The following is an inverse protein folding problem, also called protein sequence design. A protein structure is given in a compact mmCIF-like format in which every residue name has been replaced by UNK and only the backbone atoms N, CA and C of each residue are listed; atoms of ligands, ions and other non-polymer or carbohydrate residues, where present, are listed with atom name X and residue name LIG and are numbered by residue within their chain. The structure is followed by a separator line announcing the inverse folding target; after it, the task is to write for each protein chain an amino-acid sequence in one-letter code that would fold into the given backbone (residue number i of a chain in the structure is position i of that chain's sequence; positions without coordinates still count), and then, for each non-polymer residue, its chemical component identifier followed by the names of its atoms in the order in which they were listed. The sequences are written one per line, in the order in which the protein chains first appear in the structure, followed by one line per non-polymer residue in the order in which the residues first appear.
data_IF_532970908458
#
_entry.id   IF_532970908458
#
_cell.length_a   1.000
_cell.length_b   1.000
_cell.length_c   1.000
_cell.angle_alpha   90.00
_cell.angle_beta   90.00
_cell.angle_gamma   90.00
#
_symmetry.space_group_name_H-M   'P 1'
#
loop_
_entity.id
_entity.type
_entity.pdbx_description
1 polymer ?
#
# COMPACT_ATOMS: atom_id res chain seq x y z
N UNK A 1 -5.39 -8.38 -2.76
CA UNK A 1 -4.78 -9.46 -3.85
C UNK A 1 -4.84 -10.70 -3.20
N UNK A 2 -4.34 -11.58 -3.89
CA UNK A 2 -3.53 -12.62 -3.95
C UNK A 2 -1.95 -12.54 -3.73
N UNK A 3 -1.75 -13.57 -2.84
CA UNK A 3 -0.25 -13.67 -2.41
C UNK A 3 0.57 -15.15 -3.15
N UNK A 4 1.12 -14.61 -4.16
CA UNK A 4 1.86 -15.88 -5.00
C UNK A 4 3.27 -16.33 -5.27
N UNK A 5 3.63 -17.15 -5.75
CA UNK A 5 4.67 -17.41 -5.32
C UNK A 5 5.43 -16.62 -7.34
N UNK A 6 6.16 -15.71 -7.70
CA UNK A 6 6.35 -15.67 -9.20
C UNK A 6 6.45 -17.25 -10.07
N UNK A 7 5.62 -17.12 -10.57
CA UNK A 7 5.63 -18.99 -11.59
C UNK A 7 6.92 -19.37 -12.81
N UNK A 8 7.88 -18.09 -13.34
CA UNK A 8 8.75 -18.28 -13.78
C UNK A 8 10.24 -17.57 -13.30
N UNK A 9 10.15 -16.90 -12.29
CA UNK A 9 11.54 -16.37 -11.92
C UNK A 9 11.77 -16.36 -10.38
N UNK A 10 12.57 -16.62 -9.84
CA UNK A 10 13.06 -16.21 -8.03
C UNK A 10 12.68 -14.84 -8.03
N UNK A 11 12.37 -14.98 -6.82
CA UNK A 11 11.83 -14.37 -5.25
C UNK A 11 11.82 -12.59 -5.93
N UNK A 12 13.45 -12.59 -5.83
CA UNK A 12 14.23 -11.70 -6.45
C UNK A 12 14.19 -10.86 -7.38
N UNK A 13 14.18 -11.84 -8.42
CA UNK A 13 14.13 -11.22 -9.93
C UNK A 13 13.10 -10.99 -10.18
N UNK A 14 11.76 -11.41 -9.36
CA UNK A 14 10.71 -10.97 -9.53
C UNK A 14 10.35 -9.36 -9.10
N UNK A 15 11.11 -9.31 -7.70
CA UNK A 15 10.73 -7.45 -7.17
C UNK A 15 11.60 -6.81 -8.21
N UNK A 16 13.09 -6.95 -8.71
CA UNK A 16 13.32 -5.99 -9.56
C UNK A 16 12.56 -5.84 -10.63
N UNK A 17 11.89 -6.70 -11.28
CA UNK A 17 10.69 -5.67 -12.39
C UNK A 17 10.41 -4.77 -11.96
N UNK A 18 9.83 -4.92 -10.79
CA UNK A 18 9.60 -3.39 -9.78
C UNK A 18 10.01 -2.24 -8.86
N UNK A 19 11.18 -2.41 -9.33
CA UNK A 19 11.82 -1.44 -8.59
C UNK A 19 11.63 0.39 -8.61
N UNK A 20 11.18 0.10 -9.94
CA UNK A 20 10.69 1.94 -10.19
C UNK A 20 9.24 2.15 -9.63
N UNK A 21 8.61 1.00 -8.64
CA UNK A 21 7.68 1.24 -7.91
C UNK A 21 7.22 1.79 -6.82
N UNK A 22 8.59 1.03 -6.02
CA UNK A 22 8.74 1.18 -4.82
C UNK A 22 9.55 1.95 -4.18
N UNK A 23 9.35 2.69 -3.18
CA UNK A 23 10.89 3.68 -2.65
C UNK A 23 11.44 2.71 -2.01
N UNK A 24 13.22 3.20 -1.42
CA UNK A 24 13.90 2.91 -0.92
C UNK A 24 13.68 1.88 0.61
N UNK A 25 12.92 3.06 1.09
CA UNK A 25 12.07 2.75 2.23
C UNK A 25 10.99 1.32 2.57
N UNK A 26 10.47 1.58 1.28
CA UNK A 26 9.53 0.25 0.99
C UNK A 26 10.33 -0.50 1.25
N UNK A 27 11.61 -0.87 0.01
CA UNK A 27 11.72 -1.78 -0.15
C UNK A 27 12.67 -2.43 0.78
N UNK A 28 12.76 -1.51 1.43
CA UNK A 28 13.83 -1.95 3.22
C UNK A 28 13.34 -3.26 3.86
N UNK A 29 11.80 -2.66 3.57
CA UNK A 29 10.61 -2.93 4.71
C UNK A 29 9.94 -4.63 4.00
N UNK A 30 10.29 -4.04 3.11
CA UNK A 30 9.54 -5.77 1.74
C UNK A 30 10.79 -6.74 2.18
N UNK A 31 11.94 -6.35 1.71
CA UNK A 31 13.20 -7.57 1.78
C UNK A 31 13.56 -7.91 3.50
N UNK A 32 13.28 -7.07 4.55
CA UNK A 32 13.59 -7.26 6.12
C UNK A 32 13.41 -8.72 6.01
N UNK A 33 12.39 -9.24 6.28
CA UNK A 33 12.18 -10.86 6.50
C UNK A 33 13.25 -11.51 5.81
N UNK A 34 13.17 -12.50 6.36
CA UNK A 34 14.34 -13.73 6.07
C UNK A 34 13.67 -14.39 5.43
N UNK A 35 12.32 -15.22 5.20
CA UNK A 35 11.35 -16.19 4.80
C UNK A 35 10.89 -15.17 3.34
N UNK A 36 10.72 -15.55 2.38
CA UNK A 36 10.79 -15.67 0.98
C UNK A 36 9.29 -15.07 0.65
N UNK A 37 8.54 -15.72 1.15
CA UNK A 37 6.89 -15.49 2.02
C UNK A 37 6.20 -14.58 2.29
N UNK A 38 7.21 -14.37 3.80
CA UNK A 38 6.95 -13.43 4.43
C UNK A 38 7.50 -11.75 3.21
N UNK A 39 8.84 -12.05 3.10
CA UNK A 39 8.70 -10.49 1.72
C UNK A 39 8.03 -10.50 0.38
N UNK A 40 6.88 -11.55 0.28
CA UNK A 40 6.35 -11.32 -0.97
C UNK A 40 4.89 -11.04 0.03
N UNK A 41 4.37 -11.43 0.67
CA UNK A 41 3.55 -11.09 2.11
C UNK A 41 3.54 -9.43 1.79
N UNK A 42 4.70 -9.03 2.56
CA UNK A 42 4.88 -7.17 2.47
C UNK A 42 5.16 -6.76 0.64
N UNK A 43 5.72 -7.34 -0.23
CA UNK A 43 5.46 -6.47 -1.44
C UNK A 43 3.75 -6.20 -1.80
N UNK A 44 3.00 -7.77 -1.52
CA UNK A 44 1.69 -7.54 -1.75
C UNK A 44 0.99 -6.47 -1.41
N UNK A 45 0.93 -6.60 0.02
CA UNK A 45 0.58 -5.69 1.09
C UNK A 45 1.07 -4.17 0.90
N UNK A 46 2.37 -3.98 -0.22
CA UNK A 46 2.33 -2.44 -0.51
C UNK A 46 1.68 -2.29 -1.34
N UNK A 47 2.04 -3.22 -2.59
CA UNK A 47 1.42 -3.21 -4.08
C UNK A 47 -0.31 -2.62 -3.68
N UNK A 48 -1.01 -3.60 -2.94
CA UNK A 48 -2.49 -2.92 -2.85
C UNK A 48 -2.51 -1.78 -2.06
N UNK A 49 -1.48 -1.36 -0.75
CA UNK A 49 -2.02 0.25 -0.57
C UNK A 49 -2.33 0.89 -1.53
N UNK A 50 -0.59 1.12 -2.34
CA UNK A 50 -0.44 1.67 -3.63
C UNK A 50 -1.58 1.75 -4.55
N UNK A 51 -2.41 0.65 -4.93
CA UNK A 51 -3.35 0.56 -5.96
C UNK A 51 -4.70 0.79 -4.88
N UNK A 52 -4.85 0.77 -4.07
CA UNK A 52 -6.03 1.20 -3.25
C UNK A 52 -5.96 3.19 -3.60
N UNK A 53 -4.80 3.62 -3.15
CA UNK A 53 -4.65 4.97 -3.11
C UNK A 53 -5.22 5.58 -4.89
N UNK A 54 -4.28 4.61 -5.39
CA UNK A 54 -4.55 5.53 -6.95
C UNK A 54 -5.98 5.16 -7.61
N UNK A 55 -6.78 4.34 -7.17
CA UNK A 55 -8.28 4.10 -7.44
C UNK A 55 -9.31 5.10 -6.60
N UNK A 56 -8.78 5.32 -5.46
CA UNK A 56 -9.43 6.12 -4.60
C UNK A 56 -9.28 7.95 -5.58
N UNK A 57 -8.18 8.09 -6.36
CA UNK A 57 -7.79 9.21 -6.63
C UNK A 57 -8.69 8.94 -8.08
N UNK A 58 -9.09 8.14 -8.79
CA UNK A 58 -9.74 7.90 -10.05
C UNK A 58 -8.40 8.24 -11.02
N UNK A 59 -7.51 8.20 -11.50
CA UNK A 59 -6.41 8.56 -12.02
C UNK A 59 -6.17 7.70 -13.12
N UNK A 60 -6.40 6.37 -12.69
CA UNK A 60 -5.90 4.91 -13.56
C UNK A 60 -4.40 4.67 -13.86
N UNK A 61 -3.86 4.44 -14.91
CA UNK A 61 -2.37 4.04 -14.70
C UNK A 61 -1.18 5.13 -14.98
N UNK A 62 -1.68 6.30 -15.26
CA UNK A 62 -0.65 7.28 -15.54
C UNK A 62 -0.19 7.57 -14.30
N UNK A 63 -0.61 7.42 -12.79
CA UNK A 63 0.15 7.87 -11.55
C UNK A 63 1.43 7.49 -11.25
N UNK A 64 2.56 8.19 -11.21
CA UNK A 64 3.89 7.78 -10.54
C UNK A 64 3.76 6.96 -9.64
N UNK A 65 3.89 6.18 -9.39
CA UNK A 65 4.11 4.75 -7.95
C UNK A 65 5.38 5.38 -7.05
N UNK A 66 6.39 5.53 -7.56
CA UNK A 66 7.21 6.05 -7.01
C UNK A 66 7.43 7.31 -5.61
N UNK A 67 5.91 7.99 -6.41
CA UNK A 67 6.03 9.16 -5.81
C UNK A 67 5.26 8.90 -4.31
N UNK A 68 4.64 8.03 -3.86
CA UNK A 68 4.18 7.38 -2.59
C UNK A 68 4.85 6.65 -2.11
N UNK A 69 5.25 6.84 -0.95
CA UNK A 69 5.58 5.99 0.66
C UNK A 69 5.16 5.80 1.58
N UNK A 70 4.70 4.80 1.15
CA UNK A 70 3.69 4.08 2.20
C UNK A 70 4.96 3.44 3.68
N UNK A 71 4.15 4.27 4.91
CA UNK A 71 4.84 3.55 6.54
C UNK A 71 3.48 2.68 6.81
N UNK A 72 4.09 1.59 6.97
CA UNK A 72 3.13 0.28 7.78
C UNK A 72 3.94 0.63 9.26
N UNK A 73 3.13 0.45 10.18
CA UNK A 73 3.42 0.10 11.62
C UNK A 73 3.60 -1.05 12.14
N UNK A 74 1.98 -1.81 12.07
CA UNK A 74 1.92 -2.90 12.95
C UNK A 74 2.02 -4.08 11.55
N UNK A 75 1.96 -5.33 11.57
CA UNK A 75 1.74 -6.61 11.41
C UNK A 75 0.10 -6.72 11.43
N UNK A 76 -0.33 -7.52 10.11
CA UNK A 76 -1.79 -7.39 9.41
C UNK A 76 -1.74 -8.72 10.04
N UNK A 77 -3.08 -9.23 11.56
CA UNK A 77 -3.33 -10.49 11.64
C UNK A 77 -4.20 -10.74 11.29
N UNK A 78 -4.98 -12.25 10.29
CA UNK A 78 -5.55 -12.75 9.78
C UNK A 78 -7.00 -12.25 10.57
N UNK A 79 -8.22 -11.93 9.67
CA UNK A 79 -9.24 -11.52 10.39
C UNK A 79 -9.74 -10.13 11.00
N UNK A 80 -8.15 -9.44 11.37
CA UNK A 80 -8.51 -8.13 12.16
C UNK A 80 -7.70 -7.01 11.37
N UNK A 81 -8.77 -6.03 11.28
CA UNK A 81 -8.27 -4.21 10.64
C UNK A 81 -7.02 -3.87 11.18
N UNK A 82 -6.25 -3.05 10.95
CA UNK A 82 -5.39 -2.30 10.97
C UNK A 82 -5.72 -0.77 10.37
N UNK A 83 -5.14 -0.37 10.91
CA UNK A 83 -5.43 1.10 10.80
C UNK A 83 -4.47 2.39 10.75
N UNK A 84 -3.08 2.38 11.01
CA UNK A 84 -2.03 2.94 11.62
C UNK A 84 -1.01 3.25 10.26
N UNK A 85 -1.40 2.98 9.25
CA UNK A 85 -0.96 2.97 8.12
C UNK A 85 -0.70 4.25 7.35
N UNK A 86 0.46 5.26 7.02
CA UNK A 86 0.83 6.18 6.58
C UNK A 86 1.08 6.71 5.18
N UNK A 87 0.54 7.27 4.76
CA UNK A 87 1.18 7.43 3.25
C UNK A 87 1.69 9.30 3.21
N UNK A 88 2.94 8.94 2.35
CA UNK A 88 3.85 10.40 1.93
C UNK A 88 3.73 10.69 0.67
N UNK A 89 3.48 11.61 0.05
CA UNK A 89 3.58 12.18 -1.38
C UNK A 89 4.55 13.52 -1.45
N UNK A 90 5.56 12.30 -2.39
CA UNK A 90 7.00 13.67 -2.37
C UNK A 90 7.39 14.61 -1.10
N UNK A 91 7.21 13.13 0.34
CA UNK A 91 8.08 13.26 0.71
C UNK A 91 7.01 14.06 2.05
N UNK A 92 5.82 14.59 1.56
CA UNK A 92 4.94 15.44 2.49
C UNK A 92 3.33 14.60 3.00
N UNK A 93 3.24 14.30 4.10
CA UNK A 93 2.59 13.33 4.72
C UNK A 93 0.84 13.55 4.75
N UNK A 94 -0.06 12.45 4.06
CA UNK A 94 -0.72 13.05 3.90
C UNK A 94 -2.37 12.93 4.68
N UNK A 95 -2.46 13.76 6.08
CA UNK A 95 -3.31 13.49 6.70
C UNK A 95 -4.34 13.00 6.37
N UNK A 96 -5.32 13.59 5.15
CA UNK A 96 -7.09 13.63 4.94
C UNK A 96 -7.02 11.89 4.43
N UNK A 97 -5.54 11.06 4.49
CA UNK A 97 -5.65 10.20 4.09
C UNK A 97 -6.15 8.75 5.22
N UNK A 98 -6.76 7.84 5.20
CA UNK A 98 -6.55 6.77 6.04
C UNK A 98 -6.59 5.44 5.00
N UNK A 99 -5.90 4.23 5.69
CA UNK A 99 -6.16 3.18 5.31
C UNK A 99 -6.65 2.13 6.07
N UNK A 100 -7.00 1.64 5.64
CA UNK A 100 -8.08 -0.15 6.22
C UNK A 100 -7.24 -1.12 5.71
N UNK A 101 -6.53 -1.78 6.35
CA UNK A 101 -5.24 -2.94 5.74
C UNK A 101 -6.15 -4.46 6.31
N UNK A 102 -6.28 -6.01 5.99
CA UNK A 102 -6.69 -6.69 6.33
C UNK A 102 -6.14 -7.73 5.67
N UNK A 103 -5.97 -9.10 6.73
CA UNK A 103 -5.88 -10.32 5.81
C UNK A 103 -6.91 -11.47 5.84
N UNK A 104 -7.39 -11.65 4.73
CA UNK A 104 -9.08 -12.47 4.83
C UNK A 104 -8.15 -14.13 5.36
N UNK A 105 -6.68 -14.47 4.79
CA UNK A 105 -6.56 -15.54 5.17
C UNK A 105 -4.39 -15.68 4.73
N UNK A 106 -4.47 -16.58 4.61
CA UNK A 106 -2.90 -16.77 5.01
C UNK A 106 -2.46 -16.65 3.49
N UNK A 107 -2.80 -16.46 2.32
CA UNK A 107 -3.21 -15.54 0.89
C UNK A 107 -3.53 -14.42 0.39
N UNK A 108 -4.61 -13.81 1.04
CA UNK A 108 -5.24 -12.91 0.73
C UNK A 108 -5.30 -11.87 1.46
N UNK A 109 -4.82 -10.86 0.90
CA UNK A 109 -4.39 -9.17 1.62
C UNK A 109 -5.82 -8.11 1.03
N UNK A 110 -6.19 -7.20 1.79
CA UNK A 110 -7.34 -6.30 1.40
C UNK A 110 -6.40 -5.10 2.02
N UNK A 111 -6.33 -4.05 0.99
CA UNK A 111 -6.11 -2.65 1.44
C UNK A 111 -7.42 -1.83 1.13
N UNK A 112 -7.74 -0.55 2.23
CA UNK A 112 -8.73 0.11 1.61
C UNK A 112 -8.59 1.74 1.96
N UNK A 113 -8.56 2.62 0.56
CA UNK A 113 -8.34 3.94 1.11
C UNK A 113 -9.32 5.09 0.95
N UNK A 114 -9.19 5.74 2.35
CA UNK A 114 -10.40 6.51 2.18
C UNK A 114 -9.53 7.86 2.87
N UNK A 115 -10.36 8.39 1.67
CA UNK A 115 -10.03 10.24 1.71
C UNK A 115 -11.12 10.73 2.68
N UNK A 116 -10.82 11.46 3.91
CA UNK A 116 -11.73 12.81 4.69
C UNK A 116 -12.56 13.57 3.41
N UNK A 117 -13.95 13.51 3.87
CA UNK A 117 -14.40 14.58 2.77
C UNK A 117 -14.33 15.64 3.83
N UNK A 118 -13.57 16.96 3.11
CA UNK A 118 -13.83 18.28 3.95
C UNK A 118 -15.27 18.53 3.62
N UNK A 119 -16.27 18.89 4.29
CA UNK A 119 -17.37 18.83 4.40
C UNK A 119 -17.47 20.33 3.97
N UNK A 120 -17.98 21.02 2.37
CA UNK A 120 -18.32 22.65 1.84
C UNK A 120 -19.04 23.11 3.16
N UNK A 121 -18.36 24.05 4.14
CA UNK A 121 -19.13 24.87 4.94
C UNK A 121 -19.97 25.45 3.81
N UNK A 122 -21.23 25.37 3.57
CA UNK A 122 -22.27 26.22 2.59
C UNK A 122 -21.45 27.73 3.85
N UNK A 123 -21.08 28.53 2.96
CA UNK A 123 -20.68 30.11 2.71
C UNK A 123 -22.14 30.37 2.46
N UNK A 124 -23.39 30.77 3.17
CA UNK A 124 -24.69 31.14 3.30
C UNK A 124 -24.31 32.58 3.31
N UNK A 125 -24.01 33.45 2.20
CA UNK A 125 -23.70 34.38 2.01
C UNK A 125 -25.16 34.94 1.70
N UNK A 126 -25.36 36.24 2.77
CA UNK A 126 -26.09 37.00 2.99
C UNK A 126 -27.59 37.26 2.99
#
# INVERSE_FOLDING_TARGET
MQIEYPRNRGTEKFFSTFDRQFTAQEWSTIRRPSSEWQQLTNFYRFWCLKESYVKALGIGIGFTLHRLDFHVNSDVPIGRTVCDTKVYVDGSLQQDWRFEETMLDDKHGVAVALKKQVSRAQTSGQ
#
